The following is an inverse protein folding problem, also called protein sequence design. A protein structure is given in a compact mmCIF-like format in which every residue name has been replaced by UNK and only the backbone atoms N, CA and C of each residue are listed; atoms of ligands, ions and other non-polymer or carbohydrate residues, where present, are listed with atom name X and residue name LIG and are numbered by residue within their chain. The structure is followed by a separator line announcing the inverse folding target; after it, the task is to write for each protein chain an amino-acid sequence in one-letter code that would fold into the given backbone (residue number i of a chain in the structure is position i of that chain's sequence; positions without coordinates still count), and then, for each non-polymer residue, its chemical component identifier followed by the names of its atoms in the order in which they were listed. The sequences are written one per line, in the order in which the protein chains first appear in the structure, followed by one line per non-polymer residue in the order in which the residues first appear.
data_IF_953979124110
#
_entry.id   IF_953979124110
#
_cell.length_a   1.000
_cell.length_b   1.000
_cell.length_c   1.000
_cell.angle_alpha   90.00
_cell.angle_beta   90.00
_cell.angle_gamma   90.00
#
_symmetry.space_group_name_H-M   'P 1'
#
loop_
_entity.id
_entity.type
_entity.pdbx_description
1 polymer ?
#
# COMPACT_ATOMS: atom_id res chain seq x y z
N UNK A 1 -18.95 -12.65 9.48
CA UNK A 1 -18.33 -12.46 8.13
C UNK A 1 -18.48 -13.72 7.26
N UNK A 2 -18.93 -13.91 6.23
CA UNK A 2 -18.66 -15.31 5.92
C UNK A 2 -17.25 -15.69 5.70
N UNK A 3 -16.70 -16.62 6.73
CA UNK A 3 -15.30 -17.79 6.62
C UNK A 3 -14.93 -17.97 4.72
N UNK A 4 -13.79 -17.39 4.52
CA UNK A 4 -12.83 -17.55 3.27
C UNK A 4 -13.05 -18.80 3.12
N UNK A 5 -12.68 -19.48 1.87
CA UNK A 5 -12.51 -20.60 1.62
C UNK A 5 -11.18 -21.11 1.99
N UNK A 6 -10.96 -22.75 2.60
CA UNK A 6 -9.25 -22.80 2.68
C UNK A 6 -8.88 -22.78 1.48
N UNK A 7 -7.48 -21.97 1.61
CA UNK A 7 -6.45 -22.51 0.91
C UNK A 7 -5.93 -24.09 0.17
N UNK A 8 -6.26 -23.43 -1.10
CA UNK A 8 -5.60 -24.58 -1.88
C UNK A 8 -4.25 -25.33 -1.49
N UNK A 9 -4.06 -27.09 -1.87
CA UNK A 9 -2.88 -27.24 -1.29
C UNK A 9 -2.01 -27.44 -2.78
N UNK A 10 -2.46 -27.25 -4.12
CA UNK A 10 -2.35 -27.30 -5.26
C UNK A 10 -1.56 -26.27 -5.75
N UNK A 11 -0.92 -25.06 -5.34
CA UNK A 11 -0.42 -23.60 -5.56
C UNK A 11 0.54 -23.57 -4.33
N UNK A 12 1.64 -22.86 -4.66
CA UNK A 12 2.74 -22.03 -3.55
C UNK A 12 2.00 -20.83 -3.01
N UNK A 13 1.01 -19.97 -3.81
CA UNK A 13 0.60 -19.22 -3.80
C UNK A 13 -0.76 -19.17 -2.84
N UNK A 14 -1.47 -18.72 -1.88
CA UNK A 14 -2.84 -18.67 -1.20
C UNK A 14 -3.67 -18.48 -2.09
N UNK A 15 -4.08 -19.36 -2.34
CA UNK A 15 -5.31 -19.62 -4.01
C UNK A 15 -6.80 -20.05 -3.07
N UNK A 16 -7.71 -19.80 -3.54
CA UNK A 16 -8.86 -20.32 -3.28
C UNK A 16 -10.04 -20.13 -4.63
N UNK A 17 -10.81 -21.28 -4.82
CA UNK A 17 -12.12 -20.83 -6.01
C UNK A 17 -13.03 -19.85 -5.29
N UNK A 18 -13.46 -18.95 -5.55
CA UNK A 18 -14.63 -17.85 -5.41
C UNK A 18 -16.01 -19.21 -5.88
N UNK A 19 -16.87 -18.68 -5.41
CA UNK A 19 -18.48 -19.18 -5.84
C UNK A 19 -18.31 -19.34 -6.68
N UNK A 20 -18.08 -18.36 -7.77
CA UNK A 20 -18.20 -18.19 -9.20
C UNK A 20 -17.29 -19.14 -9.88
N UNK A 21 -16.22 -20.09 -9.25
CA UNK A 21 -15.80 -21.31 -9.98
C UNK A 21 -14.06 -20.07 -10.84
N UNK A 22 -14.11 -19.05 -10.08
CA UNK A 22 -12.72 -17.87 -10.45
C UNK A 22 -11.52 -18.23 -9.64
N UNK A 23 -10.78 -18.40 -10.25
CA UNK A 23 -9.88 -18.81 -8.95
C UNK A 23 -9.17 -17.59 -8.54
N UNK A 24 -8.97 -17.24 -7.05
CA UNK A 24 -8.62 -15.63 -7.01
C UNK A 24 -7.47 -16.24 -5.51
N UNK A 25 -5.83 -16.09 -5.87
CA UNK A 25 -4.71 -15.77 -5.21
C UNK A 25 -4.43 -14.46 -4.59
N UNK A 26 -3.72 -14.61 -3.60
CA UNK A 26 -2.85 -13.49 -2.83
C UNK A 26 -1.57 -13.99 -3.33
N UNK A 27 -0.79 -12.65 -3.39
CA UNK A 27 0.71 -12.84 -3.41
C UNK A 27 1.73 -13.84 -2.40
N UNK A 28 2.60 -14.23 -2.68
CA UNK A 28 2.77 -15.26 -1.81
C UNK A 28 3.96 -14.43 -0.80
N UNK A 29 4.90 -13.35 -1.14
CA UNK A 29 5.31 -12.46 -0.09
C UNK A 29 5.05 -11.16 -0.96
N UNK A 30 5.60 -10.07 0.17
CA UNK A 30 5.59 -8.51 0.01
C UNK A 30 6.95 -8.04 -0.07
N UNK A 31 7.52 -7.03 -1.09
CA UNK A 31 8.42 -6.53 -0.87
C UNK A 31 7.91 -5.24 -0.48
N UNK A 32 8.66 -5.09 0.56
CA UNK A 32 8.04 -3.98 1.49
C UNK A 32 9.32 -2.65 1.72
N UNK A 33 9.15 -1.65 0.91
CA UNK A 33 10.57 -1.46 1.23
C UNK A 33 10.10 0.56 1.44
N UNK A 34 11.26 1.58 1.30
CA UNK A 34 11.36 2.90 1.18
C UNK A 34 11.50 3.38 -0.59
N UNK A 35 11.09 5.03 -0.14
CA UNK A 35 11.31 4.99 -1.53
C UNK A 35 12.60 5.39 -1.57
N UNK A 36 13.44 4.80 -2.96
CA UNK A 36 14.68 5.06 -3.46
C UNK A 36 15.25 4.22 -2.77
N UNK A 37 15.30 3.17 -1.33
CA UNK A 37 16.02 1.91 -1.23
C UNK A 37 16.44 0.80 -2.39
N UNK A 38 16.84 1.42 -3.22
CA UNK A 38 16.70 0.01 -4.13
C UNK A 38 15.77 -1.46 -4.44
N UNK A 39 14.78 -0.69 -3.98
CA UNK A 39 13.72 -2.13 -4.22
C UNK A 39 13.42 -2.71 -5.63
N UNK A 40 13.52 -1.77 -6.94
CA UNK A 40 13.34 -1.99 -7.49
C UNK A 40 14.51 -2.80 -8.56
N UNK A 41 15.65 -2.87 -8.42
CA UNK A 41 16.56 -3.70 -8.34
C UNK A 41 16.67 -4.94 -8.41
N UNK A 42 16.55 -4.68 -6.60
CA UNK A 42 15.89 -6.00 -5.88
C UNK A 42 14.84 -7.47 -6.70
N UNK A 43 14.03 -5.92 -7.10
CA UNK A 43 12.48 -7.06 -7.56
C UNK A 43 12.88 -7.24 -9.06
N UNK A 44 13.42 -6.61 -10.01
CA UNK A 44 14.35 -7.05 -11.08
C UNK A 44 15.06 -8.40 -11.06
N UNK A 45 16.04 -8.63 -10.31
CA UNK A 45 16.74 -8.92 -9.86
C UNK A 45 16.11 -10.99 -9.57
N UNK A 46 14.82 -10.58 -8.75
CA UNK A 46 13.98 -11.57 -8.10
C UNK A 46 13.29 -12.44 -9.40
N UNK A 47 12.68 -11.29 -10.15
CA UNK A 47 12.14 -11.57 -11.58
C UNK A 47 12.74 -12.84 -12.84
N UNK A 48 14.17 -13.32 -12.72
CA UNK A 48 15.03 -14.28 -13.03
C UNK A 48 14.81 -15.31 -12.92
N UNK A 49 14.36 -15.35 -11.49
CA UNK A 49 13.97 -16.65 -11.14
C UNK A 49 13.17 -17.41 -12.12
N UNK A 50 13.00 -18.41 -12.24
CA UNK A 50 12.20 -19.44 -13.48
C UNK A 50 10.53 -19.42 -12.50
N UNK A 51 10.91 -19.30 -11.44
CA UNK A 51 9.57 -20.09 -10.39
C UNK A 51 8.53 -18.57 -10.42
N UNK A 52 9.37 -17.26 -10.55
CA UNK A 52 8.92 -16.04 -10.14
C UNK A 52 7.95 -15.26 -11.15
N UNK A 53 7.07 -15.06 -11.30
CA UNK A 53 6.14 -14.45 -12.06
C UNK A 53 6.18 -12.92 -11.92
N UNK A 54 6.43 -11.83 -12.50
CA UNK A 54 6.71 -10.54 -12.83
C UNK A 54 5.04 -10.03 -12.01
N UNK A 55 4.96 -9.54 -11.08
CA UNK A 55 4.18 -8.45 -11.08
C UNK A 55 3.50 -6.91 -11.29
N UNK A 56 2.94 -6.41 -11.05
CA UNK A 56 2.86 -4.59 -11.29
C UNK A 56 3.30 -4.55 -9.72
N UNK A 57 4.30 -3.19 -11.18
CA UNK A 57 4.65 -2.19 -10.09
C UNK A 57 3.96 -1.30 -9.27
N UNK A 58 4.08 -1.44 -7.90
CA UNK A 58 3.91 -0.42 -6.57
C UNK A 58 1.88 -0.31 -7.09
N UNK A 59 1.23 -1.54 -7.06
CA UNK A 59 -0.28 -1.69 -7.28
C UNK A 59 -0.71 -0.07 -6.28
N UNK A 60 -0.40 0.04 -5.31
CA UNK A 60 -0.45 1.00 -4.48
C UNK A 60 -1.80 0.36 -3.57
N UNK A 61 -2.41 -0.76 -3.21
CA UNK A 61 -3.34 -1.37 -3.02
C UNK A 61 -3.50 -1.06 -1.03
N UNK A 62 -2.57 -1.48 -0.64
CA UNK A 62 -2.72 -1.64 0.99
C UNK A 62 -1.64 -0.48 1.59
N UNK A 63 -1.63 0.67 1.01
CA UNK A 63 -1.10 2.01 1.58
C UNK A 63 -2.05 3.05 0.55
N UNK A 64 -3.01 3.02 -0.69
CA UNK A 64 -3.62 4.36 -1.09
C UNK A 64 -5.02 3.48 -1.68
N UNK A 65 -5.19 2.37 -1.96
CA UNK A 65 -6.70 2.08 -2.72
C UNK A 65 -7.56 1.39 -1.75
N UNK A 66 -6.72 0.92 -0.78
CA UNK A 66 -7.78 0.42 -0.02
C UNK A 66 -8.46 1.25 1.02
N UNK A 67 -8.20 2.63 1.40
CA UNK A 67 -8.88 3.92 1.64
C UNK A 67 -9.89 4.22 0.80
N UNK A 68 -10.01 4.03 -0.89
CA UNK A 68 -10.72 4.75 -1.27
C UNK A 68 -11.87 3.77 -1.61
N UNK A 69 -13.12 3.92 -1.18
CA UNK A 69 -14.85 3.41 -1.47
C UNK A 69 -14.62 2.47 -2.35
N UNK A 70 -14.54 2.75 -3.85
CA UNK A 70 -14.70 1.75 -5.05
C UNK A 70 -13.60 0.15 -4.70
N UNK A 71 -12.45 0.91 -3.80
CA UNK A 71 -11.43 -0.09 -4.11
C UNK A 71 -11.04 -1.27 -2.30
N UNK A 72 -11.58 -0.39 -1.02
CA UNK A 72 -11.21 -1.26 -0.02
C UNK A 72 -11.22 -2.57 -0.46
N UNK A 73 -11.93 -3.28 -0.71
CA UNK A 73 -12.57 -4.86 -0.72
C UNK A 73 -11.00 -5.58 -0.96
N UNK A 74 -11.43 -6.83 -0.12
CA UNK A 74 -10.19 -8.06 -0.87
C UNK A 74 -10.13 -8.39 -2.33
N UNK A 75 -11.70 -8.27 -2.67
CA UNK A 75 -12.05 -9.21 -3.58
C UNK A 75 -11.58 -7.36 -5.05
N UNK A 76 -11.60 -6.91 -4.95
CA UNK A 76 -10.98 -5.56 -5.50
C UNK A 76 -9.20 -5.81 -5.57
N UNK A 77 -8.48 -5.93 -4.52
CA UNK A 77 -7.32 -6.33 -4.69
C UNK A 77 -7.10 -7.75 -5.06
N UNK A 78 -7.74 -8.57 -5.20
CA UNK A 78 -7.04 -10.01 -6.04
C UNK A 78 -7.35 -9.74 -7.49
N UNK A 79 -8.35 -8.82 -8.00
CA UNK A 79 -8.89 -8.50 -9.39
C UNK A 79 -7.33 -7.71 -9.95
N UNK A 80 -6.54 -7.52 -9.13
CA UNK A 80 -5.68 -6.39 -9.82
C UNK A 80 -4.71 -7.68 -10.30
N UNK A 81 -4.67 -8.64 -9.40
CA UNK A 81 -3.49 -9.69 -10.52
C UNK A 81 -3.90 -10.79 -11.55
N UNK A 82 -5.42 -10.58 -12.20
CA UNK A 82 -6.32 -11.44 -13.10
C UNK A 82 -5.46 -12.32 -13.92
N UNK A 83 -4.14 -11.46 -14.50
CA UNK A 83 -3.27 -11.25 -15.74
C UNK A 83 -2.66 -12.73 -15.23
N UNK A 84 -1.87 -12.10 -13.73
CA UNK A 84 -0.88 -13.73 -13.22
C UNK A 84 -1.67 -14.82 -12.62
N UNK A 85 -3.15 -14.43 -11.85
CA UNK A 85 -3.76 -15.44 -11.90
C UNK A 85 -3.87 -16.89 -12.94
N UNK A 86 -4.40 -16.68 -13.88
CA UNK A 86 -5.01 -17.37 -15.32
C UNK A 86 -3.45 -17.81 -15.56
N UNK A 87 -2.00 -17.35 -15.43
CA UNK A 87 -1.02 -18.56 -15.70
C UNK A 87 -1.06 -19.31 -14.82
N UNK A 88 -1.51 -19.26 -13.26
CA UNK A 88 -1.51 -20.63 -12.39
C UNK A 88 -2.24 -20.85 -12.77
N UNK A 89 -3.43 -20.83 -12.75
CA UNK A 89 -4.78 -21.48 -13.34
C UNK A 89 -4.62 -22.33 -14.52
N UNK A 90 -3.63 -21.72 -15.73
CA UNK A 90 -3.91 -22.68 -16.74
C UNK A 90 -2.90 -24.04 -16.35
N UNK A 91 -1.51 -23.10 -16.02
CA UNK A 91 -0.47 -24.10 -14.91
C UNK A 91 -1.04 -25.66 -13.97
N UNK A 92 -1.83 -25.24 -13.01
CA UNK A 92 -2.78 -25.94 -12.41
C UNK A 92 -3.65 -27.03 -13.49
N UNK A 93 -4.44 -26.49 -14.32
CA UNK A 93 -5.09 -27.43 -15.21
C UNK A 93 -4.13 -28.08 -16.11
N UNK A 94 -2.79 -27.79 -16.46
CA UNK A 94 -2.71 -28.79 -17.41
C UNK A 94 -1.60 -29.71 -16.58
N UNK A 95 -1.15 -29.27 -15.56
CA UNK A 95 0.02 -30.40 -14.20
C UNK A 95 -0.27 -31.36 -12.77
N UNK A 96 -1.75 -30.43 -12.70
CA UNK A 96 -2.48 -30.50 -11.28
C UNK A 96 -1.42 -29.81 -10.27
N UNK A 97 -0.58 -29.12 -9.91
CA UNK A 97 0.25 -28.31 -9.71
C UNK A 97 1.16 -26.79 -10.14
N UNK A 98 0.66 -25.94 -9.67
CA UNK A 98 1.75 -24.79 -9.63
C UNK A 98 2.43 -24.50 -8.82
N UNK A 99 4.26 -24.24 -9.16
CA UNK A 99 5.33 -23.88 -8.77
C UNK A 99 5.63 -22.46 -9.04
N UNK A 100 4.40 -21.76 -9.72
CA UNK A 100 4.34 -20.54 -9.85
C UNK A 100 4.60 -19.73 -8.27
N UNK A 101 4.84 -18.67 -8.18
CA UNK A 101 4.80 -17.95 -7.05
C UNK A 101 4.83 -16.00 -8.04
N UNK A 102 4.30 -15.10 -7.26
CA UNK A 102 4.25 -14.08 -7.59
C UNK A 102 4.32 -13.31 -6.32
N UNK A 103 4.93 -12.28 -6.09
CA UNK A 103 4.93 -11.01 -5.23
C UNK A 103 3.54 -9.99 -5.45
N UNK A 104 3.64 -9.06 -4.25
CA UNK A 104 3.17 -7.38 -4.05
C UNK A 104 4.29 -6.76 -3.83
N UNK A 105 4.02 -5.79 -4.76
CA UNK A 105 5.70 -4.87 -4.59
C UNK A 105 4.86 -3.29 -4.11
N UNK A 106 4.68 -3.22 -2.70
CA UNK A 106 4.44 -2.44 -2.06
C UNK A 106 5.42 -1.48 -1.55
N UNK A 107 5.50 0.22 -1.71
CA UNK A 107 6.03 1.10 -1.84
C UNK A 107 5.30 1.16 -0.59
N UNK A 108 5.92 1.67 0.77
CA UNK A 108 4.72 2.17 1.84
C UNK A 108 4.98 3.07 1.40
N UNK A 109 4.12 4.30 1.02
CA UNK A 109 3.89 5.51 1.48
C UNK A 109 3.94 6.36 2.70
N UNK A 110 4.94 6.61 2.95
CA UNK A 110 4.70 7.70 4.42
C UNK A 110 4.14 8.19 5.39
N UNK A 111 2.99 8.03 4.44
CA UNK A 111 1.85 8.15 5.38
C UNK A 111 1.55 7.69 6.66
N UNK A 112 1.30 6.60 6.17
CA UNK A 112 1.62 5.47 7.51
C UNK A 112 3.09 4.98 7.90
N UNK A 113 3.90 5.48 7.80
CA UNK A 113 5.50 5.69 8.58
C UNK A 113 5.56 6.70 9.20
N UNK A 114 4.87 7.92 8.85
CA UNK A 114 4.70 9.33 9.84
C UNK A 114 3.73 8.85 11.29
N UNK A 115 2.80 7.76 11.40
CA UNK A 115 1.48 7.66 11.62
C UNK A 115 1.78 6.01 12.28
N UNK A 116 2.76 5.22 11.50
CA UNK A 116 2.97 3.73 12.04
C UNK A 116 4.99 3.55 13.14
N UNK A 117 5.77 4.88 12.32
CA UNK A 117 6.76 4.59 13.07
C UNK A 117 7.32 5.60 14.28
N UNK A 118 6.40 7.06 14.15
CA UNK A 118 6.12 7.94 15.20
C UNK A 118 5.54 7.57 16.67
N UNK A 119 4.62 6.67 16.06
CA UNK A 119 3.08 5.66 17.19
C UNK A 119 3.17 4.98 17.54
N UNK A 120 3.19 4.04 16.81
CA UNK A 120 3.28 2.81 16.93
C UNK A 120 4.29 1.62 17.71
N UNK A 121 5.31 2.15 18.01
CA UNK A 121 6.76 1.95 18.39
C UNK A 121 7.04 2.26 19.20
N UNK A 122 6.63 3.20 20.06
CA UNK A 122 7.15 3.78 21.04
C UNK A 122 8.42 4.68 20.98
N UNK A 123 9.24 4.78 19.55
CA UNK A 123 10.05 5.62 19.57
C UNK A 123 10.09 7.01 19.46
N UNK A 124 10.63 8.06 20.46
CA UNK A 124 10.23 9.32 20.89
C UNK A 124 11.57 9.63 19.18
N UNK A 125 10.78 10.21 18.34
CA UNK A 125 11.74 10.86 17.37
C UNK A 125 12.73 12.13 17.35
N UNK A 126 13.25 11.66 18.06
CA UNK A 126 14.34 13.13 18.16
C UNK A 126 15.42 12.31 17.61
N UNK A 127 15.98 12.75 16.28
CA UNK A 127 17.27 12.04 15.67
C UNK A 127 16.81 12.27 13.64
N UNK A 128 17.94 12.24 13.22
CA UNK A 128 18.18 12.63 11.60
C UNK A 128 16.75 12.23 10.97
N UNK A 129 15.89 10.61 11.34
CA UNK A 129 14.75 10.12 10.49
C UNK A 129 13.45 11.39 10.29
N UNK A 130 13.70 12.33 10.55
CA UNK A 130 12.67 13.10 10.63
C UNK A 130 12.50 14.19 9.92
N UNK A 131 14.38 14.69 8.95
CA UNK A 131 14.90 15.05 7.97
C UNK A 131 14.29 14.20 6.67
N UNK A 132 14.35 12.76 6.86
CA UNK A 132 14.31 12.12 5.68
C UNK A 132 12.59 11.71 4.94
N UNK A 133 12.04 12.13 6.15
CA UNK A 133 10.64 12.05 6.04
C UNK A 133 9.93 13.33 5.99
N UNK A 134 10.37 14.41 5.98
CA UNK A 134 10.26 16.00 5.43
C UNK A 134 10.48 16.27 4.29
N UNK A 135 12.00 15.76 3.69
CA UNK A 135 12.50 15.69 2.36
C UNK A 135 11.44 15.10 1.34
N UNK A 136 10.73 13.54 1.87
CA UNK A 136 9.86 13.18 0.79
C UNK A 136 8.67 13.45 0.91
N UNK A 137 7.61 14.15 2.20
CA UNK A 137 6.05 14.51 1.89
C UNK A 137 6.60 15.72 1.19
N UNK A 138 7.83 16.59 1.05
CA UNK A 138 7.99 17.92 0.66
C UNK A 138 8.21 17.53 -0.94
N UNK A 139 9.14 16.36 -1.60
CA UNK A 139 8.96 16.17 -2.87
C UNK A 139 7.66 15.49 -3.26
N UNK A 140 6.71 14.62 -2.55
CA UNK A 140 5.76 14.17 -2.93
C UNK A 140 4.69 15.81 -3.21
N UNK A 141 4.46 17.00 -2.59
CA UNK A 141 3.21 17.81 -2.52
C UNK A 141 4.13 18.65 -3.57
N UNK A 142 5.24 18.94 -4.06
CA UNK A 142 6.00 19.38 -5.15
C UNK A 142 5.01 18.33 -6.42
N UNK A 143 5.20 16.88 -6.09
CA UNK A 143 4.71 16.10 -7.61
C UNK A 143 3.33 16.09 -7.41
N UNK A 144 2.63 15.77 -6.81
CA UNK A 144 1.38 16.21 -6.86
C UNK A 144 0.68 17.42 -7.82
N UNK A 145 0.72 18.46 -7.71
CA UNK A 145 0.76 19.97 -8.15
C UNK A 145 -0.18 19.31 -9.13
N UNK A 146 -0.34 18.51 -10.15
CA UNK A 146 -1.21 17.69 -11.02
C UNK A 146 -2.68 17.30 -10.79
N UNK A 147 -2.29 16.47 -9.54
CA UNK A 147 -3.28 15.05 -9.11
C UNK A 147 -4.18 15.52 -8.62
N UNK A 148 -4.45 16.70 -7.67
CA UNK A 148 -5.55 16.90 -6.47
C UNK A 148 -6.20 18.17 -6.55
N UNK A 149 -7.59 18.53 -7.00
CA UNK A 149 -8.06 19.70 -7.15
C UNK A 149 -8.31 20.44 -5.61
N UNK A 150 -7.17 20.78 -5.14
CA UNK A 150 -6.93 21.85 -3.90
C UNK A 150 -6.04 23.07 -3.95
N UNK A 151 -6.26 24.13 -3.57
CA UNK A 151 -5.47 25.47 -4.07
C UNK A 151 -4.32 25.47 -3.77
N UNK A 152 -3.62 24.99 -2.60
CA UNK A 152 -2.75 24.52 -1.93
C UNK A 152 -1.80 23.66 -2.73
N UNK A 153 -2.34 23.60 -3.96
CA UNK A 153 -1.18 22.13 -5.07
C UNK A 153 -1.00 23.29 -6.25
N UNK A 154 -1.73 24.04 -6.61
CA UNK A 154 -2.01 24.90 -7.44
C UNK A 154 -0.54 25.13 -7.98
N UNK A 155 -0.47 26.46 -6.88
CA UNK A 155 0.69 27.17 -6.45
C UNK A 155 1.64 26.34 -4.90
N UNK A 156 2.24 25.58 -5.81
CA UNK A 156 3.04 24.96 -4.57
C UNK A 156 4.30 25.85 -3.39
N UNK A 157 4.30 26.39 -2.24
CA UNK A 157 5.73 27.05 -1.63
C UNK A 157 5.46 25.91 -0.65
N UNK A 158 7.03 26.04 0.24
CA UNK A 158 7.11 25.36 1.59
C UNK A 158 6.36 25.91 2.19
N UNK A 159 5.73 27.42 2.28
CA UNK A 159 4.92 27.75 3.08
C UNK A 159 3.41 27.23 3.34
N UNK A 160 2.65 27.15 1.96
CA UNK A 160 1.56 26.43 1.63
C UNK A 160 1.88 25.01 2.38
N UNK A 161 3.05 24.00 2.33
CA UNK A 161 3.45 23.04 2.93
C UNK A 161 3.22 22.70 4.11
N UNK A 162 4.17 23.83 5.15
CA UNK A 162 4.11 24.01 6.14
C UNK A 162 2.55 24.18 6.85
N UNK A 163 1.97 25.09 6.49
CA UNK A 163 0.64 25.16 7.07
C UNK A 163 -0.25 23.75 6.68
N UNK A 164 -0.44 23.35 5.77
CA UNK A 164 -1.04 21.68 5.47
C UNK A 164 -0.25 20.89 6.57
N UNK A 165 0.54 20.71 6.26
CA UNK A 165 1.51 19.66 7.51
C UNK A 165 0.59 20.73 9.44
N UNK A 166 0.82 21.72 10.03
CA UNK A 166 0.22 21.62 10.88
C UNK A 166 -0.82 21.74 11.09
N UNK A 167 -1.97 21.66 10.13
CA UNK A 167 -3.51 21.15 9.93
C UNK A 167 -3.61 19.80 10.08
N UNK A 168 -2.66 18.85 9.13
CA UNK A 168 -2.80 17.49 9.61
C UNK A 168 -2.12 17.01 10.70
N UNK A 169 -1.23 17.30 11.75
CA UNK A 169 -0.89 17.52 12.72
C UNK A 169 -2.08 17.83 13.56
N UNK A 170 -2.66 19.10 13.99
CA UNK A 170 -3.89 19.43 14.82
C UNK A 170 -5.60 18.49 14.70
N UNK A 171 -5.46 17.64 13.61
CA UNK A 171 -6.42 17.07 13.16
C UNK A 171 -6.16 15.71 14.20
N UNK A 172 -4.77 14.95 14.08
CA UNK A 172 -4.46 13.54 14.10
C UNK A 172 -4.18 13.74 15.84
N UNK A 173 -3.55 15.06 16.55
CA UNK A 173 -3.90 14.88 17.65
C UNK A 173 -4.94 15.48 18.73
N UNK A 174 -6.20 15.81 17.75
CA UNK A 174 -7.07 15.62 18.31
C UNK A 174 -8.09 14.37 18.23
N UNK A 175 -7.16 13.26 17.51
CA UNK A 175 -8.41 12.22 17.19
C UNK A 175 -7.34 10.97 18.13
N UNK A 176 -6.13 11.65 18.32
CA UNK A 176 -5.22 10.97 19.88
C UNK A 176 -5.84 11.04 21.32
N UNK A 177 -6.51 12.18 21.13
CA UNK A 177 -7.33 12.33 22.51
C UNK A 177 -8.34 11.26 23.06
N UNK A 178 -8.94 10.84 22.12
CA UNK A 178 -10.19 9.74 22.28
C UNK A 178 -9.64 8.73 21.77
N UNK A 179 -9.07 8.19 21.27
CA UNK A 179 -8.79 7.19 20.42
C UNK A 179 -7.11 6.56 19.81
N UNK A 180 -7.21 5.24 20.06
CA UNK A 180 -5.82 4.82 19.95
C UNK A 180 -5.05 5.58 18.76
N UNK A 181 -3.95 6.11 18.72
CA UNK A 181 -3.10 5.85 17.50
C UNK A 181 -3.39 5.37 16.14
N UNK A 182 -3.60 4.03 16.27
CA UNK A 182 -4.05 2.92 14.74
C UNK A 182 -5.54 3.48 14.55
N UNK A 183 -6.65 3.48 15.36
CA UNK A 183 -7.68 4.04 15.53
C UNK A 183 -7.59 5.18 14.72
N UNK A 184 -7.47 6.11 14.87
CA UNK A 184 -7.05 7.12 14.10
C UNK A 184 -5.99 6.95 12.60
N UNK A 185 -5.28 6.27 12.52
CA UNK A 185 -4.54 5.71 11.65
C UNK A 185 -5.39 5.21 10.70
N UNK A 186 -6.24 4.16 11.03
CA UNK A 186 -7.20 3.66 9.65
C UNK A 186 -8.70 4.55 9.86
N UNK A 187 -8.78 5.62 10.15
CA UNK A 187 -10.30 6.18 10.16
C UNK A 187 -10.26 7.40 8.85
N UNK A 188 -11.29 6.22 7.60
CA UNK A 188 -11.04 6.58 6.76
C UNK A 188 -11.64 8.53 6.52
N UNK A 189 -12.25 8.66 6.89
CA UNK A 189 -13.05 10.42 7.59
C UNK A 189 -12.16 10.95 7.58
N UNK A 190 -10.98 11.20 8.32
CA UNK A 190 -9.83 11.68 9.10
C UNK A 190 -9.07 11.50 7.98
N UNK A 191 -8.44 10.39 7.66
CA UNK A 191 -7.49 10.04 6.54
C UNK A 191 -8.13 10.81 5.23
N UNK A 192 -9.15 11.42 5.00
CA UNK A 192 -9.40 11.79 3.55
C UNK A 192 -9.67 13.66 3.89
N UNK A 193 -9.42 14.03 4.94
CA UNK A 193 -9.79 15.46 5.60
C UNK A 193 -8.00 15.44 5.67
N UNK A 194 -7.51 15.09 5.90
CA UNK A 194 -5.46 15.25 6.26
C UNK A 194 -5.23 15.19 4.44
N UNK A 195 -5.62 14.05 3.53
CA UNK A 195 -5.03 13.99 2.33
C UNK A 195 -5.67 15.05 1.23
N UNK A 196 -6.59 15.87 1.34
CA UNK A 196 -7.10 16.86 1.48
C UNK A 196 -6.14 17.95 1.45
N UNK A 197 -5.32 18.11 2.83
CA UNK A 197 -4.02 18.99 3.08
C UNK A 197 -3.06 18.53 3.16
N UNK A 198 -2.55 17.23 2.10
CA UNK A 198 -1.47 16.60 2.14
C UNK A 198 -1.36 15.46 0.98
#
# INVERSE_FOLDING_TARGET
MPSSPPPLNVTRNPCWWDKDGLLQCLPYFYIIGFSKCATSDMFSNLVWHPNIISSQKEPHWVDYLRFTDDRRFLQNYTKMFDGIIRKIEMKVLSSGYSNYIFDMWAVYEILLEILENCFTLGFQCNGPDLYLSRVTLYSRYLSWRMKLPHPAYQRPSPEAFHNLCVGAVKLYTKCFQQKSPRQCAYNGTLYTQVVMFL
#
